data_IF_958208765170
#
_entry.id   IF_958208765170
#
_cell.length_a   1.000
_cell.length_b   1.000
_cell.length_c   1.000
_cell.angle_alpha   90.00
_cell.angle_beta   90.00
_cell.angle_gamma   90.00
#
_symmetry.space_group_name_H-M   'P 1'
#
loop_
_entity.id
_entity.type
_entity.pdbx_description
1 polymer ?
#
# COMPACT_ATOMS: atom_id res chain seq x y z
N UNK A 1 -13.62 11.03 15.69
CA UNK A 1 -14.75 12.10 15.37
C UNK A 1 -15.74 12.04 16.94
N UNK A 2 -15.98 11.02 17.02
CA UNK A 2 -17.30 10.93 18.14
C UNK A 2 -18.51 10.63 17.75
N UNK A 3 -18.68 11.11 16.65
CA UNK A 3 -20.19 10.96 15.89
C UNK A 3 -20.98 9.40 16.10
N UNK A 4 -20.24 8.59 16.20
CA UNK A 4 -20.93 6.88 16.50
C UNK A 4 -20.04 6.63 17.86
N UNK A 5 -20.43 6.55 18.98
CA UNK A 5 -19.68 5.93 19.99
C UNK A 5 -20.51 4.49 20.59
N UNK A 6 -21.35 3.48 19.58
CA UNK A 6 -22.03 2.44 19.99
C UNK A 6 -22.59 2.03 18.28
N UNK A 7 -22.40 0.49 18.23
CA UNK A 7 -22.92 -0.31 17.16
C UNK A 7 -23.63 -1.31 17.25
N UNK A 8 -24.55 -1.83 16.72
CA UNK A 8 -25.27 -3.01 16.79
C UNK A 8 -24.73 -4.26 16.76
N UNK A 9 -24.95 -5.26 17.86
CA UNK A 9 -24.59 -7.01 17.86
C UNK A 9 -23.87 -7.43 16.77
N UNK A 10 -24.55 -7.71 16.05
CA UNK A 10 -24.52 -8.41 14.80
C UNK A 10 -23.93 -7.60 13.46
N UNK A 11 -22.71 -7.11 13.25
CA UNK A 11 -22.19 -6.36 12.26
C UNK A 11 -21.84 -6.67 10.60
N UNK A 12 -22.24 -6.52 9.76
CA UNK A 12 -21.58 -6.93 8.32
C UNK A 12 -20.75 -5.82 8.19
N UNK A 13 -19.80 -6.07 7.71
CA UNK A 13 -18.63 -5.12 6.64
C UNK A 13 -18.81 -5.45 5.49
N UNK A 14 -18.95 -4.63 4.05
CA UNK A 14 -18.73 -5.61 3.22
C UNK A 14 -17.56 -4.53 2.14
N UNK A 15 -16.47 -5.66 2.08
CA UNK A 15 -15.79 -4.97 1.36
C UNK A 15 -14.16 -6.30 1.89
N UNK A 16 -13.00 -5.86 0.65
CA UNK A 16 -11.70 -6.67 1.08
C UNK A 16 -10.68 -5.46 1.24
N UNK A 17 -10.71 -4.45 1.37
CA UNK A 17 -9.48 -3.27 1.38
C UNK A 17 -9.05 -2.95 2.25
N UNK A 18 -8.25 -2.54 3.13
CA UNK A 18 -7.79 -2.22 4.54
C UNK A 18 -9.28 -0.81 4.79
N UNK A 19 -9.53 0.00 4.33
CA UNK A 19 -11.30 0.10 4.75
C UNK A 19 -11.84 -0.82 5.60
N UNK A 20 -12.02 -1.67 4.45
CA UNK A 20 -12.84 -2.78 5.89
C UNK A 20 -12.30 -3.37 6.71
N UNK A 21 -11.17 -3.69 6.61
CA UNK A 21 -10.13 -4.21 7.92
C UNK A 21 -10.82 -3.25 8.98
N UNK A 22 -10.24 -1.70 9.07
CA UNK A 22 -10.16 -0.43 9.48
C UNK A 22 -11.83 -0.94 10.53
N UNK A 23 -13.03 -0.76 9.63
CA UNK A 23 -14.44 -0.79 10.13
C UNK A 23 -14.46 -1.99 10.61
N UNK A 24 -14.43 -3.27 10.34
CA UNK A 24 -14.78 -4.67 11.02
C UNK A 24 -14.17 -4.40 12.96
N UNK A 25 -12.84 -4.08 12.58
CA UNK A 25 -12.05 -3.37 14.09
C UNK A 25 -12.50 -2.90 14.70
N UNK A 26 -12.93 -1.45 13.78
CA UNK A 26 -13.43 -0.22 14.63
C UNK A 26 -14.78 -0.94 15.30
N UNK A 27 -15.80 -1.78 14.77
CA UNK A 27 -16.81 -2.38 14.93
C UNK A 27 -17.14 -3.22 16.28
N UNK A 28 -15.64 -3.89 16.32
CA UNK A 28 -15.39 -4.59 17.59
C UNK A 28 -15.49 -3.67 19.10
N UNK A 29 -14.69 -2.74 18.68
CA UNK A 29 -14.43 -2.06 19.88
C UNK A 29 -15.48 -0.95 19.98
N UNK A 30 -16.52 -0.92 19.03
CA UNK A 30 -18.09 0.07 19.29
C UNK A 30 -19.03 -0.84 20.13
N UNK A 31 -18.73 -2.24 20.11
CA UNK A 31 -19.85 -2.92 20.91
C UNK A 31 -19.91 -4.09 19.94
N UNK A 32 -19.88 -4.17 18.59
CA UNK A 32 -20.05 -5.08 17.57
C UNK A 32 -19.57 -6.87 18.68
N UNK A 33 -20.51 -7.60 18.52
CA UNK A 33 -20.35 -9.17 19.43
C UNK A 33 -20.16 -9.93 17.89
N UNK A 34 -20.53 -9.90 16.90
CA UNK A 34 -20.63 -10.59 15.65
C UNK A 34 -20.28 -10.23 15.07
N UNK A 35 -19.21 -9.59 14.32
CA UNK A 35 -18.62 -8.74 13.07
C UNK A 35 -17.83 -10.06 12.08
N UNK A 36 -18.61 -9.79 11.03
CA UNK A 36 -18.08 -10.02 10.28
C UNK A 36 -17.51 -9.58 8.35
N UNK A 37 -16.81 -9.77 7.84
CA UNK A 37 -16.21 -9.31 6.73
C UNK A 37 -16.47 -10.50 5.61
N UNK A 38 -17.46 -9.47 4.58
CA UNK A 38 -18.32 -10.49 3.21
C UNK A 38 -17.46 -9.74 2.28
N UNK A 39 -16.42 -10.59 1.38
CA UNK A 39 -15.70 -10.14 0.12
C UNK A 39 -16.07 -11.23 -0.68
N UNK A 40 -16.54 -10.48 -1.96
CA UNK A 40 -16.75 -11.20 -3.50
C UNK A 40 -15.92 -11.06 -4.20
N UNK A 41 -14.55 -11.63 -3.18
CA UNK A 41 -13.07 -12.68 -4.16
C UNK A 41 -12.76 -12.87 -3.02
N UNK A 42 -11.60 -13.74 -3.98
CA UNK A 42 -10.47 -14.92 -2.64
C UNK A 42 -10.16 -14.27 -1.71
N UNK A 43 -9.37 -14.76 -0.56
CA UNK A 43 -9.06 -14.36 0.23
C UNK A 43 -7.40 -13.89 0.03
N UNK A 44 -6.91 -14.60 -0.47
CA UNK A 44 -5.32 -13.72 -1.43
C UNK A 44 -5.26 -12.83 -2.91
N UNK A 45 -6.91 -12.58 -3.33
CA UNK A 45 -7.27 -11.63 -4.00
C UNK A 45 -7.88 -10.36 -3.12
N UNK A 46 -7.88 -10.35 -2.22
CA UNK A 46 -8.26 -9.37 -1.14
C UNK A 46 -7.35 -7.88 -1.44
N UNK A 47 -7.35 -6.75 -1.70
CA UNK A 47 -6.87 -5.55 -1.67
C UNK A 47 -6.16 -5.04 -0.15
N UNK A 48 -6.76 -5.66 0.59
CA UNK A 48 -5.89 -5.10 2.13
C UNK A 48 -4.79 -5.64 2.28
N UNK A 49 -3.77 -5.26 2.72
CA UNK A 49 -2.80 -5.49 3.35
C UNK A 49 -2.42 -6.87 3.96
N UNK A 50 -1.53 -7.46 3.58
CA UNK A 50 -1.45 -9.06 4.95
C UNK A 50 -1.60 -8.97 6.31
N UNK A 51 -0.77 -7.73 6.75
CA UNK A 51 -1.23 -7.85 7.88
C UNK A 51 -2.37 -7.06 8.73
N UNK A 52 -3.38 -6.55 7.88
CA UNK A 52 -4.61 -5.46 8.31
C UNK A 52 -5.32 -7.18 8.28
N UNK A 53 -5.07 -7.84 6.79
CA UNK A 53 -6.18 -9.62 7.16
C UNK A 53 -6.07 -10.13 8.48
N UNK A 54 -4.45 -9.98 9.01
CA UNK A 54 -3.78 -11.13 9.76
C UNK A 54 -5.09 -10.44 11.35
N UNK A 55 -4.52 -9.10 11.54
CA UNK A 55 -4.94 -8.29 12.79
C UNK A 55 -6.61 -8.44 12.56
N UNK A 56 -7.31 -8.55 11.47
CA UNK A 56 -8.82 -8.90 11.56
C UNK A 56 -8.83 -10.42 12.28
N UNK A 57 -7.88 -11.35 11.89
CA UNK A 57 -8.32 -12.74 12.22
C UNK A 57 -7.88 -13.22 13.61
N UNK A 58 -6.98 -12.27 14.02
CA UNK A 58 -6.21 -12.49 15.21
C UNK A 58 -7.75 -11.68 16.13
N UNK A 59 -8.36 -10.94 16.13
CA UNK A 59 -9.28 -10.08 16.54
C UNK A 59 -10.62 -10.82 16.54
N UNK A 60 -10.92 -12.49 16.23
CA UNK A 60 -11.96 -13.30 15.81
C UNK A 60 -13.01 -12.86 15.23
N UNK A 61 -12.15 -12.02 14.00
CA UNK A 61 -13.29 -11.50 12.71
C UNK A 61 -13.32 -12.39 11.82
N UNK A 62 -14.59 -13.05 11.71
CA UNK A 62 -14.63 -13.61 10.35
C UNK A 62 -14.50 -13.35 8.72
N UNK A 63 -13.71 -13.82 8.07
CA UNK A 63 -13.56 -13.03 6.97
C UNK A 63 -14.21 -14.01 5.50
N UNK A 64 -15.36 -13.98 5.25
CA UNK A 64 -16.33 -14.64 4.24
C UNK A 64 -15.97 -14.26 2.71
N UNK A 65 -15.49 -15.46 2.36
CA UNK A 65 -15.19 -14.99 0.38
C UNK A 65 -15.93 -15.54 -0.28
N UNK A 66 -16.36 -14.72 -1.35
CA UNK A 66 -16.51 -15.32 -3.23
C UNK A 66 -18.34 -14.79 -2.38
N UNK A 67 -18.98 -14.18 -1.73
CA UNK A 67 -20.15 -14.03 -1.26
C UNK A 67 -20.27 -12.61 -1.99
N UNK A 68 -21.52 -11.87 -2.56
CA UNK A 68 -22.09 -11.22 -3.21
C UNK A 68 -23.21 -10.77 -2.43
N UNK A 69 -23.53 -9.35 -1.94
CA UNK A 69 -24.88 -9.15 -1.49
C UNK A 69 -25.84 -8.84 -2.63
N UNK A 70 -27.29 -9.64 -2.30
CA UNK A 70 -28.13 -9.45 -3.38
C UNK A 70 -29.68 -9.10 -2.52
N UNK A 71 -29.56 -8.72 -1.52
CA UNK A 71 -30.83 -8.04 -1.07
C UNK A 71 -30.50 -8.07 0.38
N UNK A 72 -31.25 -6.58 0.93
CA UNK A 72 -31.06 -6.05 2.53
C UNK A 72 -32.36 -6.09 2.89
N UNK A 73 -32.82 -7.09 4.00
CA UNK A 73 -33.87 -7.79 4.71
C UNK A 73 -34.19 -6.21 6.14
N UNK A 74 -35.22 -6.24 5.95
CA UNK A 74 -35.70 -5.07 6.53
C UNK A 74 -37.39 -5.48 7.25
N UNK A 75 -37.81 -4.84 8.44
CA UNK A 75 -38.80 -5.37 9.13
C UNK A 75 -39.12 -3.90 9.76
N UNK A 76 -40.35 -3.28 9.22
CA UNK A 76 -40.45 -2.05 9.43
C UNK A 76 -39.81 -0.81 9.49
N UNK A 77 -38.68 -0.74 9.02
CA UNK A 77 -37.84 0.15 8.42
C UNK A 77 -36.37 -0.34 9.31
N UNK A 78 -36.30 -1.66 9.80
CA UNK A 78 -35.60 -2.03 10.71
C UNK A 78 -34.43 -3.25 9.88
N UNK A 79 -33.06 -2.95 9.85
CA UNK A 79 -32.34 -4.12 9.22
C UNK A 79 -32.65 -5.41 9.99
N UNK A 80 -32.65 -6.51 9.56
CA UNK A 80 -32.68 -7.83 10.29
C UNK A 80 -31.54 -8.50 9.91
N UNK A 81 -31.73 -7.99 8.13
CA UNK A 81 -30.04 -9.68 8.04
C UNK A 81 -29.60 -8.97 6.24
N UNK A 82 -28.74 -9.80 5.73
CA UNK A 82 -28.48 -9.41 4.26
C UNK A 82 -28.71 -10.85 3.62
N UNK A 83 -29.03 -10.96 2.11
CA UNK A 83 -28.90 -12.28 1.45
C UNK A 83 -27.40 -12.14 0.87
N UNK A 84 -27.43 -12.97 0.43
CA UNK A 84 -25.91 -13.13 -0.13
C UNK A 84 -26.23 -14.56 -0.99
N UNK A 85 -25.76 -13.83 -2.33
CA UNK A 85 -25.36 -15.35 -3.07
C UNK A 85 -23.84 -15.48 -3.23
N UNK A 86 -23.60 -16.94 -3.11
CA UNK A 86 -22.47 -17.44 -3.44
C UNK A 86 -21.71 -17.28 -4.80
N UNK A 87 -20.63 -16.73 -5.19
CA UNK A 87 -20.24 -17.21 -6.47
C UNK A 87 -18.94 -17.41 -6.70
N UNK A 88 -18.31 -17.83 -7.70
CA UNK A 88 -16.92 -18.56 -8.10
C UNK A 88 -16.32 -17.65 -8.84
N UNK A 89 -14.87 -17.59 -8.65
CA UNK A 89 -14.14 -16.90 -9.93
C UNK A 89 -14.14 -18.05 -11.19
N UNK A 90 -14.81 -17.24 -12.37
CA UNK A 90 -14.10 -18.23 -13.81
C UNK A 90 -13.09 -17.38 -14.42
N UNK A 91 -12.00 -18.00 -15.40
CA UNK A 91 -11.51 -16.71 -15.74
C UNK A 91 -11.57 -17.11 -17.43
N UNK A 92 -11.77 -16.05 -18.48
CA UNK A 92 -11.91 -15.94 -19.48
C UNK A 92 -10.41 -16.50 -20.77
N UNK A 93 -10.27 -16.64 -21.89
CA UNK A 93 -9.01 -16.91 -22.51
C UNK A 93 -8.35 -15.54 -22.91
N UNK A 94 -8.80 -14.39 -22.37
CA UNK A 94 -7.51 -13.41 -22.04
C UNK A 94 -7.35 -13.42 -20.43
N UNK A 95 -7.59 -14.29 -19.75
CA UNK A 95 -6.78 -14.16 -18.56
C UNK A 95 -7.64 -13.02 -17.87
N UNK A 96 -9.16 -12.59 -17.90
CA UNK A 96 -9.75 -11.98 -17.06
C UNK A 96 -10.83 -12.47 -16.26
N UNK A 97 -10.99 -12.34 -14.78
CA UNK A 97 -11.69 -12.79 -14.09
C UNK A 97 -12.88 -12.31 -14.22
N UNK A 98 -14.17 -12.77 -14.13
CA UNK A 98 -15.56 -12.81 -13.90
C UNK A 98 -15.72 -13.64 -12.60
N UNK A 99 -17.07 -13.37 -12.04
CA UNK A 99 -17.68 -13.80 -11.18
C UNK A 99 -18.82 -14.39 -11.45
N UNK A 100 -19.42 -15.86 -11.09
CA UNK A 100 -20.71 -16.47 -11.99
C UNK A 100 -21.38 -16.87 -10.60
N UNK A 101 -22.12 -16.91 -10.38
CA UNK A 101 -23.17 -17.99 -9.47
C UNK A 101 -22.65 -18.98 -9.45
N UNK A 102 -22.17 -19.53 -7.78
CA UNK A 102 -21.51 -21.01 -7.67
C UNK A 102 -22.88 -22.08 -7.99
N UNK A 103 -24.45 -21.83 -8.08
CA UNK A 103 -25.07 -22.40 -7.68
C UNK A 103 -25.72 -22.73 -7.15
N UNK A 104 -25.13 -22.41 -5.56
CA UNK A 104 -25.79 -22.62 -4.15
C UNK A 104 -27.14 -21.98 -4.02
N UNK A 105 -27.99 -22.31 -2.65
CA UNK A 105 -28.71 -21.60 -2.55
C UNK A 105 -28.37 -20.72 -1.75
N UNK A 106 -28.77 -19.02 -2.08
CA UNK A 106 -28.71 -18.29 -1.54
C UNK A 106 -28.63 -17.57 0.26
N UNK A 107 -28.00 -17.18 0.99
CA UNK A 107 -27.90 -17.62 2.30
C UNK A 107 -27.97 -16.40 2.94
N UNK A 108 -29.14 -15.68 3.83
CA UNK A 108 -29.36 -14.92 4.50
C UNK A 108 -28.66 -14.94 5.61
N UNK A 109 -27.68 -13.63 6.54
CA UNK A 109 -27.25 -13.87 7.75
C UNK A 109 -27.69 -12.57 7.97
N UNK A 110 -28.51 -12.78 9.35
CA UNK A 110 -29.11 -11.87 10.28
C UNK A 110 -27.62 -10.54 10.42
N UNK A 111 -27.97 -9.78 10.65
CA UNK A 111 -27.40 -8.67 11.28
C UNK A 111 -28.49 -7.39 11.40
N UNK A 112 -27.59 -6.03 12.39
CA UNK A 112 -28.41 -4.79 13.19
C UNK A 112 -27.65 -3.79 12.19
N UNK A 113 -26.55 -3.68 11.78
CA UNK A 113 -26.03 -3.20 11.00
C UNK A 113 -24.83 -3.24 9.83
N UNK A 114 -24.60 -2.56 8.64
CA UNK A 114 -23.80 -2.98 7.65
C UNK A 114 -23.58 -1.44 7.17
N UNK A 115 -22.10 -2.00 7.47
CA UNK A 115 -20.90 -1.23 6.77
C UNK A 115 -20.01 -1.31 5.42
N UNK A 116 -20.43 -0.25 4.31
CA UNK A 116 -19.74 -0.58 3.10
C UNK A 116 -18.53 0.11 2.65
N UNK A 117 -17.57 -0.88 2.50
CA UNK A 117 -16.39 -0.82 2.10
C UNK A 117 -16.02 -0.57 1.04
N UNK A 118 -16.49 -0.55 -0.10
CA UNK A 118 -16.59 -1.53 -1.30
C UNK A 118 -15.60 -0.82 -2.81
N UNK A 119 -15.40 0.68 -1.91
CA UNK A 119 -14.66 1.17 -2.69
C UNK A 119 -15.21 3.06 -2.39
N UNK A 120 -14.22 3.95 -2.58
CA UNK A 120 -14.91 5.19 -3.74
C UNK A 120 -14.34 5.73 -5.05
N UNK A 121 -15.73 6.80 -5.46
CA UNK A 121 -15.17 7.24 -6.77
C UNK A 121 -14.98 8.87 -6.30
N UNK A 122 -13.77 9.11 -7.53
CA UNK A 122 -14.02 10.79 -7.41
C UNK A 122 -14.98 11.23 -7.92
N UNK A 123 -15.38 12.41 -6.92
CA UNK A 123 -16.49 13.08 -7.69
C UNK A 123 -16.01 14.99 -7.48
N UNK A 124 -16.04 15.31 -8.94
CA UNK A 124 -15.81 16.63 -8.71
C UNK A 124 -17.14 17.94 -8.64
N UNK A 125 -17.93 17.56 -7.92
CA UNK A 125 -18.81 18.78 -8.02
C UNK A 125 -18.62 20.19 -8.28
N UNK A 126 -17.59 20.42 -7.14
CA UNK A 126 -17.46 21.62 -7.58
C UNK A 126 -16.42 22.29 -8.19
N UNK A 127 -15.87 21.93 -9.43
CA UNK A 127 -15.31 22.05 -11.02
C UNK A 127 -16.63 22.46 -11.61
N UNK A 128 -16.39 23.48 -12.08
CA UNK A 128 -17.48 24.37 -12.98
C UNK A 128 -17.05 23.23 -14.27
N UNK A 129 -17.68 23.15 -15.43
CA UNK A 129 -17.37 22.52 -16.37
C UNK A 129 -17.04 23.38 -17.97
N UNK A 130 -16.81 24.76 -17.52
CA UNK A 130 -16.44 25.66 -18.73
C UNK A 130 -14.99 26.05 -18.40
N UNK A 131 -14.55 25.97 -16.86
CA UNK A 131 -13.25 26.84 -16.67
C UNK A 131 -12.15 25.96 -17.29
N UNK A 132 -12.45 25.45 -18.31
CA UNK A 132 -11.24 24.99 -19.34
C UNK A 132 -10.70 23.54 -18.68
N UNK A 133 -11.23 22.75 -18.04
CA UNK A 133 -10.57 21.54 -17.67
C UNK A 133 -11.17 20.39 -18.03
N UNK A 134 -10.65 19.60 -18.95
CA UNK A 134 -10.94 18.51 -19.53
C UNK A 134 -11.45 17.68 -18.40
N UNK A 135 -12.29 16.47 -18.41
CA UNK A 135 -12.43 15.24 -17.90
C UNK A 135 -12.31 13.91 -18.78
N UNK A 136 -11.98 13.07 -18.63
CA UNK A 136 -11.88 11.37 -19.32
C UNK A 136 -13.78 11.05 -19.17
N UNK A 137 -13.58 9.45 -19.69
CA UNK A 137 -14.89 9.08 -19.76
C UNK A 137 -14.50 8.49 -18.24
N UNK A 138 -14.00 8.48 -17.15
CA UNK A 138 -14.13 8.30 -15.90
C UNK A 138 -14.32 9.49 -15.12
N UNK A 139 -14.99 10.71 -15.99
CA UNK A 139 -14.99 11.65 -15.12
C UNK A 139 -13.78 12.08 -14.22
N UNK A 140 -12.36 11.81 -14.65
CA UNK A 140 -11.72 12.59 -14.31
C UNK A 140 -10.36 13.34 -14.54
N UNK A 141 -9.98 14.50 -14.44
CA UNK A 141 -9.44 15.10 -14.97
C UNK A 141 -8.12 14.74 -15.70
N UNK A 142 -7.72 15.23 -16.67
CA UNK A 142 -6.84 14.89 -17.86
C UNK A 142 -5.83 15.50 -17.51
N UNK A 143 -4.67 14.93 -16.47
CA UNK A 143 -3.44 15.54 -16.16
C UNK A 143 -2.35 14.94 -17.14
N UNK A 144 -1.42 16.03 -17.13
CA UNK A 144 0.18 15.46 -17.29
C UNK A 144 0.91 14.75 -16.62
N UNK A 145 1.10 13.36 -16.69
CA UNK A 145 1.87 12.61 -15.71
C UNK A 145 3.00 12.80 -15.19
N UNK A 146 3.97 13.95 -16.14
CA UNK A 146 5.12 14.51 -15.68
C UNK A 146 4.84 15.93 -14.70
N UNK A 147 4.00 16.88 -15.20
CA UNK A 147 4.28 17.94 -14.92
C UNK A 147 2.69 17.91 -13.87
N UNK A 148 1.89 17.38 -13.59
CA UNK A 148 1.04 17.57 -12.79
C UNK A 148 -0.15 18.27 -13.57
N UNK A 149 -0.23 18.61 -14.53
CA UNK A 149 -0.87 20.36 -14.84
C UNK A 149 -2.22 19.67 -16.03
N UNK A 150 -3.23 20.15 -15.55
CA UNK A 150 -4.12 20.04 -16.21
C UNK A 150 -4.28 20.66 -17.46
N UNK A 151 -5.63 20.10 -18.64
CA UNK A 151 -5.94 21.15 -19.81
C UNK A 151 -6.12 22.52 -19.48
N UNK A 152 -6.05 23.32 -18.11
CA UNK A 152 -6.00 24.34 -17.67
C UNK A 152 -4.62 24.57 -17.10
N UNK A 153 -3.54 25.20 -17.98
CA UNK A 153 -2.71 25.56 -17.68
C UNK A 153 -2.55 26.27 -16.36
N UNK A 154 -3.22 26.76 -15.46
CA UNK A 154 -2.91 27.32 -14.34
C UNK A 154 -3.34 25.97 -13.16
N UNK A 155 -4.27 25.11 -13.43
CA UNK A 155 -4.63 24.25 -12.41
C UNK A 155 -3.75 22.57 -12.65
N UNK A 156 -3.34 22.05 -11.36
CA UNK A 156 -2.73 20.63 -11.33
C UNK A 156 -3.35 20.26 -10.23
N UNK A 157 -3.21 19.02 -10.86
CA UNK A 157 -3.96 17.57 -9.68
C UNK A 157 -2.70 16.82 -9.63
N UNK A 158 -2.92 15.84 -7.85
CA UNK A 158 -2.09 14.98 -7.86
C UNK A 158 -2.67 13.81 -7.45
N UNK A 159 -2.27 13.05 -6.35
CA UNK A 159 -2.64 11.68 -5.41
C UNK A 159 -3.97 11.35 -6.51
N UNK A 160 -4.93 11.06 -5.63
CA UNK A 160 -6.10 10.37 -6.05
C UNK A 160 -7.30 10.86 -6.67
N UNK A 161 -7.10 12.54 -6.98
CA UNK A 161 -7.23 13.25 -7.50
C UNK A 161 -7.50 13.09 -9.09
N UNK A 162 -6.08 12.79 -9.46
CA UNK A 162 -5.18 12.87 -10.88
C UNK A 162 -5.10 11.35 -11.45
N UNK A 163 -4.87 10.38 -10.12
CA UNK A 163 -4.58 9.13 -10.62
C UNK A 163 -5.09 8.06 -9.95
N UNK A 164 -6.20 8.15 -9.21
CA UNK A 164 -6.74 6.96 -8.93
C UNK A 164 -6.90 6.56 -7.49
N UNK A 165 -7.10 6.20 -6.52
CA UNK A 165 -6.98 5.63 -5.03
C UNK A 165 -5.23 4.94 -5.53
N UNK A 166 -4.85 5.22 -4.39
CA UNK A 166 -3.31 5.34 -4.19
C UNK A 166 -3.30 5.47 -2.40
N UNK A 167 -1.51 5.11 -2.18
CA UNK A 167 -1.27 5.50 -0.58
C UNK A 167 -1.07 7.08 -0.41
N UNK A 168 -0.98 7.48 0.80
CA UNK A 168 -0.24 8.66 0.98
C UNK A 168 0.85 9.15 0.32
N UNK A 169 1.57 7.97 0.39
CA UNK A 169 3.37 8.32 0.06
C UNK A 169 2.87 9.16 -1.29
N UNK A 170 2.33 8.66 -2.55
CA UNK A 170 2.14 8.82 -3.48
C UNK A 170 1.56 10.18 -3.81
N UNK A 171 0.49 10.27 -3.07
CA UNK A 171 0.37 11.72 -2.90
C UNK A 171 1.04 13.07 -2.56
N UNK A 172 1.89 12.62 -1.77
CA UNK A 172 3.19 13.61 -1.05
C UNK A 172 3.85 13.70 -2.33
N UNK A 173 4.26 12.59 -2.86
CA UNK A 173 5.32 12.49 -4.16
C UNK A 173 4.67 13.83 -4.86
N UNK A 174 3.24 13.08 -5.43
CA UNK A 174 3.12 14.13 -6.72
C UNK A 174 2.88 15.53 -6.29
N UNK A 175 2.74 15.75 -4.80
CA UNK A 175 3.08 17.52 -4.33
C UNK A 175 3.97 18.25 -3.98
N UNK A 176 4.98 17.31 -4.38
CA UNK A 176 6.31 17.73 -4.46
C UNK A 176 6.54 18.43 -6.24
N UNK A 177 6.33 17.07 -6.79
CA UNK A 177 6.32 17.35 -8.09
C UNK A 177 5.91 18.43 -9.02
N UNK A 178 4.71 18.57 -8.43
CA UNK A 178 3.54 19.20 -8.65
C UNK A 178 4.36 20.91 -8.34
N UNK A 179 4.67 21.01 -6.92
CA UNK A 179 5.41 22.42 -7.11
C UNK A 179 6.39 22.71 -7.48
N UNK A 180 7.01 21.73 -8.24
CA UNK A 180 8.57 22.12 -8.96
C UNK A 180 7.85 22.60 -10.00
N UNK A 181 6.71 22.17 -10.92
CA UNK A 181 5.95 22.63 -11.91
C UNK A 181 4.89 23.84 -11.68
N UNK A 182 5.08 24.16 -10.44
CA UNK A 182 4.10 25.69 -10.37
C UNK A 182 5.44 26.52 -10.47
N UNK A 183 6.35 26.41 -9.29
CA UNK A 183 7.57 27.23 -9.19
C UNK A 183 8.31 27.14 -10.86
N UNK A 184 8.64 26.80 -11.74
CA UNK A 184 8.91 27.08 -13.03
C UNK A 184 7.47 27.66 -13.62
N UNK A 185 6.62 27.47 -13.94
CA UNK A 185 5.56 27.85 -14.22
C UNK A 185 5.40 29.46 -13.96
N UNK A 186 5.66 29.64 -12.58
CA UNK A 186 5.92 31.06 -12.30
C UNK A 186 6.88 31.66 -12.50
N UNK A 187 7.84 31.05 -12.97
CA UNK A 187 8.99 31.84 -13.36
C UNK A 187 9.41 31.76 -14.85
N UNK A 188 8.20 31.18 -15.49
CA UNK A 188 8.48 31.47 -16.96
C UNK A 188 9.64 30.40 -17.75
N UNK A 189 10.01 29.56 -16.61
CA UNK A 189 10.72 28.14 -16.64
C UNK A 189 10.22 26.86 -17.30
N UNK A 190 10.92 26.00 -18.56
CA UNK A 190 10.38 25.12 -19.05
C UNK A 190 9.97 23.92 -17.83
N UNK A 191 7.90 24.01 -17.64
CA UNK A 191 7.70 22.65 -16.58
C UNK A 191 8.34 21.60 -16.56
N UNK A 192 8.34 21.29 -18.13
CA UNK A 192 8.87 19.70 -17.94
C UNK A 192 9.99 19.34 -17.88
N UNK A 193 10.96 20.36 -17.44
CA UNK A 193 12.18 19.73 -16.79
C UNK A 193 12.59 19.74 -15.21
N UNK A 194 13.28 18.85 -14.82
CA UNK A 194 13.19 18.17 -13.57
C UNK A 194 14.25 18.40 -13.41
N UNK A 195 14.83 18.68 -12.02
CA UNK A 195 15.94 18.73 -11.27
C UNK A 195 16.41 17.09 -11.69
N UNK A 196 17.79 17.14 -11.30
CA UNK A 196 18.65 15.77 -11.47
C UNK A 196 18.13 15.40 -10.45
N UNK A 197 17.70 14.08 -9.75
CA UNK A 197 17.53 13.28 -8.70
C UNK A 197 18.55 13.14 -7.65
N UNK A 198 18.05 14.19 -6.80
CA UNK A 198 19.17 14.03 -5.82
C UNK A 198 19.63 12.61 -5.18
N UNK A 199 20.55 11.99 -5.28
CA UNK A 199 20.94 11.03 -4.97
C UNK A 199 21.74 11.03 -3.19
N UNK A 200 21.14 11.41 -1.90
CA UNK A 200 21.97 10.95 -0.58
C UNK A 200 22.65 9.78 -0.68
N UNK A 201 23.89 10.18 -1.47
CA UNK A 201 24.83 8.67 -1.62
C UNK A 201 24.89 8.82 -0.59
N UNK A 202 24.99 9.05 0.67
CA UNK A 202 25.46 9.47 2.03
C UNK A 202 24.54 9.55 2.87
N UNK A 203 24.47 8.51 3.79
CA UNK A 203 23.50 8.70 4.59
C UNK A 203 23.92 8.94 6.17
N UNK A 204 23.17 10.59 6.37
CA UNK A 204 23.59 11.33 7.47
C UNK A 204 23.86 10.83 8.80
N UNK A 205 23.84 9.43 8.97
CA UNK A 205 24.13 8.91 9.91
C UNK A 205 25.93 8.39 9.75
N UNK A 206 26.35 8.70 8.66
CA UNK A 206 27.61 7.86 7.87
C UNK A 206 28.52 9.54 8.19
N UNK A 207 29.06 9.93 9.29
CA UNK A 207 30.28 10.27 9.28
C UNK A 207 31.01 9.49 8.42
N UNK A 208 32.77 9.83 8.43
CA UNK A 208 32.97 9.04 7.87
C UNK A 208 33.13 7.37 8.74
N UNK A 209 32.58 6.18 8.26
CA UNK A 209 32.47 5.06 8.83
C UNK A 209 33.99 4.52 8.45
N UNK A 210 34.61 4.15 9.41
CA UNK A 210 35.24 2.87 9.69
C UNK A 210 34.43 1.86 9.81
N UNK A 211 34.39 0.97 8.75
CA UNK A 211 33.91 -0.48 8.40
C UNK A 211 33.84 -1.55 9.45
N UNK A 212 33.03 -1.57 10.34
CA UNK A 212 33.17 -2.65 11.33
C UNK A 212 32.28 -4.25 10.44
N UNK A 213 32.49 -4.94 9.91
CA UNK A 213 31.76 -5.99 9.04
C UNK A 213 31.54 -7.12 10.86
N UNK A 214 31.85 -6.45 12.18
CA UNK A 214 31.69 -7.03 13.61
C UNK A 214 30.16 -7.37 13.87
N UNK A 215 28.71 -6.63 12.95
CA UNK A 215 28.07 -7.12 13.06
C UNK A 215 27.27 -8.86 12.52
N UNK A 216 27.70 -9.29 13.59
CA UNK A 216 27.08 -10.83 13.95
C UNK A 216 25.70 -11.08 13.46
N UNK A 217 25.49 -11.29 11.88
CA UNK A 217 24.48 -12.03 10.70
C UNK A 217 23.75 -12.73 11.97
N UNK A 218 22.63 -12.72 12.50
CA UNK A 218 21.71 -13.57 13.06
C UNK A 218 21.49 -14.19 12.15
N UNK A 219 20.90 -15.53 11.98
CA UNK A 219 20.07 -16.57 11.38
C UNK A 219 18.84 -16.76 11.97
N UNK A 220 17.94 -15.42 12.65
CA UNK A 220 16.89 -15.24 13.54
C UNK A 220 16.16 -14.64 12.49
N UNK A 221 14.62 -15.36 12.26
CA UNK A 221 13.71 -15.10 11.73
C UNK A 221 13.25 -13.17 12.81
N UNK A 222 12.14 -13.05 11.59
CA UNK A 222 11.74 -11.33 12.12
C UNK A 222 10.94 -11.70 13.57
N UNK A 223 11.33 -10.78 14.55
CA UNK A 223 11.16 -10.63 16.40
C UNK A 223 9.37 -9.86 15.39
N UNK A 224 8.44 -10.32 16.29
CA UNK A 224 7.03 -10.27 15.78
C UNK A 224 7.07 -9.08 17.55
N UNK A 225 6.40 -7.76 16.60
CA UNK A 225 5.78 -6.66 17.99
C UNK A 225 5.11 -7.65 18.93
N UNK A 226 5.22 -7.35 20.29
CA UNK A 226 4.12 -7.86 21.24
C UNK A 226 2.63 -7.05 21.19
N UNK A 227 1.57 -7.94 21.22
CA UNK A 227 -0.01 -7.23 21.13
C UNK A 227 0.03 -7.24 22.12
N UNK A 228 -0.77 -6.27 22.87
CA UNK A 228 -1.82 -5.93 24.14
C UNK A 228 -2.91 -6.75 24.15
N UNK A 229 -3.22 -7.19 25.17
CA UNK A 229 -4.49 -8.33 25.95
C UNK A 229 -5.83 -7.95 24.65
N UNK A 230 -6.18 -8.72 24.32
CA UNK A 230 -6.83 -8.51 23.13
C UNK A 230 -8.52 -8.01 24.45
N UNK A 231 -8.79 -8.91 24.77
CA UNK A 231 -9.91 -8.49 25.85
C UNK A 231 -9.91 -7.16 26.26
N UNK A 232 -8.68 -6.56 25.78
CA UNK A 232 -8.72 -5.38 26.67
C UNK A 232 -8.65 -4.20 25.64
N UNK A 233 -8.13 -4.63 24.49
CA UNK A 233 -8.16 -3.96 23.28
C UNK A 233 -9.38 -3.23 22.36
N UNK A 234 -10.01 -4.72 22.92
CA UNK A 234 -11.77 -4.99 21.92
C UNK A 234 -12.78 -3.94 23.16
N UNK A 235 -12.41 -3.48 23.69
CA UNK A 235 -13.48 -2.32 24.79
C UNK A 235 -12.89 -0.99 24.74
N UNK A 236 -11.53 -0.74 24.14
CA UNK A 236 -11.03 0.60 24.10
C UNK A 236 -10.71 0.95 22.61
N UNK A 237 -11.18 2.07 21.99
CA UNK A 237 -10.73 2.41 20.65
C UNK A 237 -9.41 2.92 20.62
N UNK A 238 -9.19 3.68 21.54
CA UNK A 238 -7.78 4.84 21.90
C UNK A 238 -6.95 3.74 22.07
N UNK A 239 -6.81 2.29 22.63
CA UNK A 239 -6.09 1.55 23.10
C UNK A 239 -4.99 1.24 21.99
N UNK A 240 -3.67 1.38 22.36
CA UNK A 240 -2.90 0.70 21.78
C UNK A 240 -2.56 -0.78 21.53
N UNK A 241 -2.50 -1.21 20.15
CA UNK A 241 -2.60 -3.01 20.41
C UNK A 241 -0.82 -3.47 19.68
N UNK A 242 -0.10 -2.35 19.09
CA UNK A 242 1.00 -3.15 18.96
C UNK A 242 1.83 -2.40 19.86
N UNK A 243 2.87 -2.89 20.94
CA UNK A 243 2.98 -2.39 22.05
C UNK A 243 4.73 -1.80 22.13
N UNK A 244 4.84 -2.50 20.94
CA UNK A 244 6.61 -2.26 20.59
C UNK A 244 7.28 -3.09 21.25
N UNK A 245 9.27 -3.31 21.26
CA UNK A 245 9.85 -3.89 21.49
C UNK A 245 10.70 -3.58 22.81
N UNK A 246 10.39 -4.64 23.65
CA UNK A 246 11.33 -4.27 24.78
C UNK A 246 12.95 -3.53 24.31
N UNK A 247 13.58 -3.23 25.53
CA UNK A 247 15.60 -3.09 24.85
C UNK A 247 15.92 -4.40 24.02
N UNK A 248 15.79 -5.17 24.93
CA UNK A 248 16.51 -6.95 24.41
C UNK A 248 16.41 -7.13 23.35
N UNK A 249 15.04 -7.26 22.82
CA UNK A 249 14.30 -7.71 21.51
C UNK A 249 14.46 -6.15 20.14
N UNK A 250 14.47 -5.42 20.69
CA UNK A 250 14.70 -4.31 19.79
C UNK A 250 16.16 -4.41 19.28
N UNK A 251 16.91 -4.38 20.02
CA UNK A 251 18.31 -4.63 19.93
C UNK A 251 18.66 -5.63 19.43
N UNK A 252 17.99 -7.02 19.25
CA UNK A 252 18.47 -8.56 18.83
C UNK A 252 17.51 -8.22 17.11
N UNK A 253 16.68 -7.18 17.13
CA UNK A 253 15.61 -7.17 15.51
C UNK A 253 16.77 -6.04 15.23
N UNK A 254 17.65 -5.26 15.88
CA UNK A 254 18.73 -4.07 14.85
C UNK A 254 19.66 -4.89 14.82
N UNK A 255 19.81 -6.07 14.89
CA UNK A 255 21.24 -6.77 14.89
C UNK A 255 20.99 -7.89 13.33
N UNK A 256 19.67 -7.80 13.29
CA UNK A 256 19.41 -8.18 11.60
C UNK A 256 19.53 -7.24 10.75
N UNK A 257 20.15 -6.08 11.02
CA UNK A 257 20.34 -4.81 9.82
C UNK A 257 21.36 -5.31 9.23
N UNK A 258 21.28 -5.61 8.00
CA UNK A 258 22.41 -6.12 6.90
C UNK A 258 23.30 -4.32 6.34
N UNK A 259 23.08 -3.36 7.01
CA UNK A 259 23.60 -2.55 6.45
C UNK A 259 23.46 -1.55 4.65
N UNK A 260 22.02 -1.94 4.44
CA UNK A 260 22.15 -1.55 2.79
C UNK A 260 21.51 -0.04 2.41
N UNK A 261 22.04 0.89 3.21
CA UNK A 261 22.37 1.94 3.16
C UNK A 261 23.24 3.02 2.99
N UNK A 262 24.64 1.59 2.57
CA UNK A 262 25.30 1.84 2.43
C UNK A 262 25.46 1.38 0.76
N UNK A 263 25.84 2.17 -0.11
CA UNK A 263 25.75 2.03 -1.52
C UNK A 263 27.21 1.36 -1.56
N UNK A 264 27.55 0.01 -2.40
CA UNK A 264 28.94 -0.38 -2.31
C UNK A 264 29.08 0.32 -3.86
N UNK A 265 30.59 1.15 -3.88
CA UNK A 265 30.55 1.95 -5.61
C UNK A 265 31.81 1.25 -5.82
N UNK A 266 31.24 0.25 -6.89
CA UNK A 266 32.36 -0.41 -7.68
C UNK A 266 33.29 0.42 -8.82
N UNK A 267 34.50 0.27 -8.36
CA UNK A 267 35.43 1.08 -9.49
C UNK A 267 36.68 0.30 -9.97
N UNK A 268 36.04 0.00 -11.50
CA UNK A 268 36.76 -0.81 -12.14
C UNK A 268 38.14 -0.92 -12.30
N UNK A 269 38.38 0.22 -12.08
CA UNK A 269 40.00 0.37 -12.40
C UNK A 269 40.85 0.28 -11.27
N UNK A 270 40.58 -0.14 -9.86
CA UNK A 270 41.12 -0.64 -9.14
C UNK A 270 40.94 -1.81 -8.53
N UNK A 271 39.23 -2.48 -9.65
CA UNK A 271 39.57 -4.10 -9.32
C UNK A 271 40.95 -4.70 -9.69
N UNK A 272 41.45 -5.51 -8.89
CA UNK A 272 42.06 -6.64 -9.25
C UNK A 272 41.75 -7.86 -9.77
N UNK A 273 40.22 -8.23 -10.24
CA UNK A 273 39.83 -9.57 -10.67
C UNK A 273 39.96 -10.49 -9.85
N UNK A 274 39.66 -10.43 -8.43
CA UNK A 274 40.72 -11.12 -7.49
C UNK A 274 38.92 -12.68 -7.07
N UNK A 275 38.05 -11.62 -7.39
CA UNK A 275 36.81 -12.22 -6.89
C UNK A 275 36.25 -12.47 -5.71
N UNK A 276 37.42 -11.87 -4.53
CA UNK A 276 37.01 -11.90 -3.15
C UNK A 276 35.96 -11.12 -2.49
N UNK A 277 35.09 -10.14 -3.28
CA UNK A 277 33.90 -9.61 -2.87
C UNK A 277 32.81 -10.44 -3.04
N UNK A 278 33.06 -11.60 -4.23
CA UNK A 278 31.93 -12.72 -4.12
C UNK A 278 31.94 -13.41 -2.99
N UNK A 279 33.67 -14.12 -2.84
CA UNK A 279 33.56 -14.76 -1.77
C UNK A 279 33.26 -14.64 -0.01
N UNK A 280 33.29 -13.44 -0.26
CA UNK A 280 33.32 -12.87 0.81
C UNK A 280 31.52 -12.41 1.32
N UNK A 281 30.52 -12.60 0.02
CA UNK A 281 29.40 -12.17 0.77
C UNK A 281 28.41 -12.67 1.28
N UNK A 282 28.13 -12.89 2.53
CA UNK A 282 27.19 -14.00 2.91
C UNK A 282 25.76 -14.47 2.15
N UNK A 283 25.82 -13.59 1.11
CA UNK A 283 24.26 -13.38 0.84
C UNK A 283 24.04 -13.98 -0.54
N UNK A 284 25.62 -14.45 -1.49
CA UNK A 284 25.70 -14.48 -2.59
C UNK A 284 24.89 -13.65 -3.51
N UNK A 285 24.99 -12.61 -3.33
CA UNK A 285 24.48 -11.81 -4.05
C UNK A 285 24.98 -10.90 -5.31
N UNK A 286 26.00 -11.37 -5.13
CA UNK A 286 27.55 -10.89 -6.54
C UNK A 286 27.40 -11.59 -7.09
N UNK A 287 27.04 -11.10 -8.37
CA UNK A 287 27.22 -11.83 -9.48
C UNK A 287 28.10 -11.15 -11.00
N UNK A 288 29.11 -11.59 -11.46
CA UNK A 288 29.86 -11.69 -12.31
C UNK A 288 28.81 -11.83 -13.80
N UNK A 289 28.46 -10.76 -14.85
CA UNK A 289 27.70 -10.91 -15.62
C UNK A 289 29.01 -10.75 -16.91
N UNK A 290 28.86 -11.85 -18.11
CA UNK A 290 29.71 -11.38 -19.22
C UNK A 290 29.01 -10.04 -19.63
N UNK A 291 29.96 -9.58 -20.23
CA UNK A 291 29.75 -7.87 -21.65
C UNK A 291 28.47 -7.91 -22.11
N UNK A 292 28.14 -6.99 -21.72
CA UNK A 292 26.45 -7.34 -22.21
C UNK A 292 25.40 -7.40 -21.75
N UNK A 293 25.58 -8.09 -20.67
CA UNK A 293 24.46 -8.72 -19.81
C UNK A 293 23.85 -7.65 -18.63
N UNK A 294 24.41 -6.98 -18.88
CA UNK A 294 24.77 -5.80 -17.54
C UNK A 294 23.55 -4.42 -18.29
N UNK A 295 23.73 -4.52 -19.56
CA UNK A 295 22.42 -3.45 -20.24
C UNK A 295 20.84 -4.00 -20.54
N UNK A 296 21.06 -5.60 -20.54
CA UNK A 296 19.71 -5.83 -20.31
C UNK A 296 19.03 -6.33 -18.44
N UNK A 297 19.87 -5.68 -17.72
CA UNK A 297 19.50 -5.59 -16.22
C UNK A 297 19.43 -4.13 -16.14
N UNK A 298 19.88 -3.69 -16.59
CA UNK A 298 19.54 -1.94 -16.47
C UNK A 298 18.03 -2.27 -17.45
N UNK A 299 17.64 -2.67 -18.35
CA UNK A 299 16.69 -2.78 -18.99
C UNK A 299 15.55 -2.96 -18.21
N UNK A 300 15.59 -3.86 -17.76
CA UNK A 300 14.66 -4.51 -16.66
C UNK A 300 14.25 -3.74 -15.47
N UNK A 301 15.74 -3.02 -14.75
CA UNK A 301 15.40 -2.32 -13.60
C UNK A 301 14.35 -0.75 -13.89
N UNK A 302 14.30 -0.99 -14.78
CA UNK A 302 13.79 0.62 -14.98
C UNK A 302 14.41 1.90 -14.40
N UNK A 303 15.70 1.17 -14.32
CA UNK A 303 16.53 2.40 -13.20
C UNK A 303 16.99 3.35 -14.33
N UNK A 304 16.97 4.54 -14.23
CA UNK A 304 17.35 6.40 -14.80
C UNK A 304 18.94 6.03 -14.94
N UNK A 305 19.40 6.46 -15.95
CA UNK A 305 20.77 6.75 -16.72
C UNK A 305 21.28 7.19 -16.03
N UNK A 306 20.93 7.29 -14.40
CA UNK A 306 22.13 7.93 -14.05
C UNK A 306 23.43 7.03 -13.45
N UNK A 307 23.19 5.73 -13.28
CA UNK A 307 24.13 4.71 -12.77
C UNK A 307 25.55 4.98 -13.45
N UNK A 308 25.07 4.92 -15.16
CA UNK A 308 25.77 5.36 -15.96
C UNK A 308 27.21 6.55 -15.85
N UNK A 309 26.36 7.85 -15.13
CA UNK A 309 27.46 8.72 -15.40
C UNK A 309 28.38 8.70 -13.70
N UNK A 310 27.92 8.10 -12.64
CA UNK A 310 28.91 7.70 -11.42
C UNK A 310 29.94 6.56 -11.79
N UNK A 311 30.25 6.24 -12.91
CA UNK A 311 31.62 5.32 -13.31
C UNK A 311 32.17 5.68 -14.33
N UNK A 312 31.85 7.28 -15.05
CA UNK A 312 33.11 7.73 -15.51
C UNK A 312 33.45 8.93 -14.61
N UNK A 313 33.66 9.20 -13.95
CA UNK A 313 34.19 10.33 -13.22
C UNK A 313 35.66 10.42 -12.19
#
# INVERSE_FOLDING_TARGET
FGHIDKIGKRVIVLGGGNTAMDCCRSSRRLGGEDVRVIVRSGFEEMKASPWEKEDALHEDIPILNFMVPVAFKHVAGKLIGVTFQKVKAEYDAKGRRNLVPSGDPDQTIPCDDVLVAVGQENAFPWIERDCGIEFDKWNMPQVDAKTFVSTNPKVFFGGDAAFGPKNIIWAVAHGHDAAISIDKLLNSENIRERPAPGFAMMSQKMGIHEWSYDNEITGDLRYKVPWADIKATLKNVKMEVELGFDVATAWKEAQRCLNCDVQTVFTDKLCIECDACVDICPMDCITFTADGEEGELRARLTAPALAATLVSS
#
